data_IF_713225934225
#
_entry.id   IF_713225934225
#
_cell.length_a   1.000
_cell.length_b   1.000
_cell.length_c   1.000
_cell.angle_alpha   90.00
_cell.angle_beta   90.00
_cell.angle_gamma   90.00
#
_symmetry.space_group_name_H-M   'P 1'
#
loop_
_entity.id
_entity.type
_entity.pdbx_description
1 polymer ?
#
# COMPACT_ATOMS: atom_id res chain seq x y z
N UNK A 1 -14.49 22.43 -12.25
CA UNK A 1 -13.98 22.44 -13.50
C UNK A 1 -13.90 20.69 -13.67
N UNK A 2 -13.40 20.65 -14.79
CA UNK A 2 -13.66 18.88 -15.04
C UNK A 2 -12.04 18.53 -14.66
N UNK A 3 -12.27 16.85 -13.82
CA UNK A 3 -11.23 16.54 -13.55
C UNK A 3 -10.03 16.21 -14.80
N UNK A 4 -8.71 16.74 -14.27
CA UNK A 4 -7.41 16.71 -14.65
C UNK A 4 -7.29 15.31 -15.10
N UNK A 5 -6.58 15.16 -16.04
CA UNK A 5 -6.15 13.38 -16.65
C UNK A 5 -4.89 13.39 -15.89
N UNK A 6 -4.65 12.04 -15.39
CA UNK A 6 -3.47 11.41 -14.64
C UNK A 6 -3.04 10.60 -15.50
N UNK A 7 -1.30 10.44 -15.35
CA UNK A 7 -0.70 9.73 -16.14
C UNK A 7 0.53 9.16 -14.73
N UNK A 8 0.65 8.04 -15.74
CA UNK A 8 2.14 7.42 -14.65
C UNK A 8 3.15 7.35 -15.36
N UNK A 9 4.10 8.49 -15.09
CA UNK A 9 5.42 8.81 -16.05
C UNK A 9 6.46 8.43 -15.57
N UNK A 10 6.59 7.10 -14.68
CA UNK A 10 7.66 6.69 -13.91
C UNK A 10 7.14 5.59 -12.77
N UNK A 11 7.62 4.28 -12.58
CA UNK A 11 8.11 3.33 -11.99
C UNK A 11 9.14 2.97 -11.47
N UNK A 12 8.86 2.47 -10.48
CA UNK A 12 10.18 1.23 -9.78
C UNK A 12 10.01 0.50 -8.66
N UNK A 13 10.82 -0.49 -8.86
CA UNK A 13 10.48 -1.54 -7.86
C UNK A 13 11.83 -2.27 -7.25
N UNK A 14 12.40 -2.78 -5.94
CA UNK A 14 12.96 -3.15 -5.69
C UNK A 14 12.72 -4.66 -5.85
N UNK A 15 13.76 -5.58 -6.03
CA UNK A 15 13.76 -7.18 -6.09
C UNK A 15 13.35 -7.75 -4.97
N UNK A 16 11.80 -8.64 -4.87
CA UNK A 16 11.54 -9.22 -3.64
C UNK A 16 12.60 -10.34 -3.57
N UNK A 17 12.76 -10.19 -1.30
CA UNK A 17 13.60 -10.82 -1.16
C UNK A 17 13.07 -11.56 0.11
N UNK A 18 13.05 -12.84 0.43
CA UNK A 18 12.98 -13.42 1.60
C UNK A 18 13.50 -12.72 2.78
N UNK A 19 12.12 -13.07 3.99
CA UNK A 19 12.21 -12.17 5.17
C UNK A 19 13.44 -13.46 5.70
N UNK A 20 14.58 -12.30 5.66
CA UNK A 20 16.07 -12.78 6.14
C UNK A 20 16.83 -11.73 6.73
N UNK A 21 16.22 -10.64 7.25
CA UNK A 21 17.20 -9.02 7.78
C UNK A 21 17.98 -8.65 7.49
N UNK A 22 18.14 -9.24 5.74
CA UNK A 22 19.40 -8.55 5.00
C UNK A 22 19.33 -7.11 4.69
N UNK A 23 18.11 -6.32 4.72
CA UNK A 23 17.91 -5.30 4.45
C UNK A 23 16.53 -5.02 5.08
N UNK A 24 16.68 -3.22 5.26
CA UNK A 24 15.46 -2.46 6.07
C UNK A 24 14.53 -1.69 5.08
N UNK A 25 13.51 -1.52 5.84
CA UNK A 25 12.63 -0.81 4.88
C UNK A 25 12.67 0.87 4.51
N UNK A 26 13.59 1.45 5.37
CA UNK A 26 13.99 2.68 4.64
C UNK A 26 15.01 2.73 3.28
N UNK A 27 15.79 1.77 3.15
CA UNK A 27 16.71 1.33 1.98
C UNK A 27 15.58 1.09 1.19
N UNK A 28 15.17 0.39 0.69
CA UNK A 28 13.97 -0.22 0.36
C UNK A 28 12.94 0.51 -0.30
N UNK A 29 12.63 1.40 0.71
CA UNK A 29 11.55 2.71 -0.20
C UNK A 29 12.03 3.88 -0.79
N UNK A 30 13.77 4.16 -0.26
CA UNK A 30 14.45 4.95 -1.39
C UNK A 30 14.79 4.56 -2.50
N UNK A 31 15.13 3.08 -2.45
CA UNK A 31 15.56 2.26 -4.11
C UNK A 31 13.94 2.62 -4.86
N UNK A 32 13.19 2.30 -4.57
CA UNK A 32 11.87 2.37 -5.61
C UNK A 32 11.52 3.58 -5.49
N UNK A 33 11.61 4.45 -4.82
CA UNK A 33 11.25 5.54 -5.37
C UNK A 33 12.22 6.66 -6.38
N UNK A 34 13.71 6.48 -6.06
CA UNK A 34 14.74 6.60 -7.13
C UNK A 34 14.56 6.14 -8.16
N UNK A 35 14.48 4.80 -8.51
CA UNK A 35 14.00 4.05 -9.52
C UNK A 35 13.23 4.96 -10.51
N UNK A 36 11.96 4.89 -9.75
CA UNK A 36 10.38 5.39 -10.07
C UNK A 36 10.92 7.03 -10.35
N UNK A 37 11.18 7.84 -9.87
CA UNK A 37 12.26 8.85 -10.35
C UNK A 37 12.68 9.23 -11.61
N UNK A 38 13.97 8.15 -11.65
CA UNK A 38 15.02 8.24 -12.75
C UNK A 38 13.98 7.41 -14.14
N UNK A 39 13.20 6.74 -13.97
CA UNK A 39 12.01 6.28 -15.23
C UNK A 39 11.20 7.42 -15.87
N UNK A 40 11.08 8.15 -14.67
CA UNK A 40 10.48 9.81 -14.96
C UNK A 40 11.18 10.59 -15.58
N UNK A 41 12.47 10.83 -15.07
CA UNK A 41 13.45 11.65 -15.81
C UNK A 41 13.47 12.95 -15.15
N UNK A 42 12.65 12.60 -13.81
CA UNK A 42 12.38 13.77 -12.75
C UNK A 42 13.50 13.44 -11.74
N UNK A 43 13.84 14.96 -10.79
CA UNK A 43 14.29 14.76 -9.47
C UNK A 43 13.04 15.03 -8.62
N UNK A 44 13.79 14.36 -7.43
CA UNK A 44 12.30 14.50 -6.11
C UNK A 44 11.87 16.17 -5.64
N UNK A 45 12.82 17.36 -5.96
CA UNK A 45 11.76 18.43 -6.01
C UNK A 45 10.88 19.07 -6.78
N UNK A 46 10.63 18.04 -8.22
CA UNK A 46 9.37 18.19 -9.05
C UNK A 46 8.10 17.30 -8.51
N UNK A 47 8.53 16.66 -6.91
CA UNK A 47 7.33 15.83 -6.51
C UNK A 47 6.87 17.01 -5.54
N UNK A 48 5.71 17.17 -5.35
CA UNK A 48 4.86 18.32 -4.54
C UNK A 48 3.87 17.60 -3.57
N UNK A 49 3.62 16.16 -3.54
CA UNK A 49 2.77 15.44 -2.53
C UNK A 49 3.18 14.05 -2.70
N UNK A 50 2.84 13.49 -1.92
CA UNK A 50 3.51 12.09 -1.49
C UNK A 50 2.24 10.66 -0.99
N UNK A 51 1.91 10.11 -0.85
CA UNK A 51 1.22 8.88 -0.70
C UNK A 51 1.75 7.67 -0.49
N UNK A 52 2.29 7.19 1.05
CA UNK A 52 2.68 6.19 1.17
C UNK A 52 2.87 5.15 2.00
N UNK A 53 2.15 4.13 1.30
CA UNK A 53 1.71 2.44 1.68
C UNK A 53 2.70 1.66 2.64
N UNK A 54 2.39 1.29 3.88
CA UNK A 54 3.08 0.14 4.62
C UNK A 54 2.04 -0.44 5.91
N UNK A 55 1.53 -1.93 5.69
CA UNK A 55 1.51 -2.01 6.90
C UNK A 55 1.75 -2.22 8.41
N UNK A 56 2.97 -2.96 8.40
CA UNK A 56 3.45 -3.03 9.63
C UNK A 56 5.21 -1.99 10.10
N UNK A 57 5.18 -0.80 9.78
CA UNK A 57 5.92 -0.01 9.73
C UNK A 57 5.19 0.81 11.07
N UNK A 58 5.58 1.39 11.75
CA UNK A 58 5.45 2.60 12.76
C UNK A 58 4.86 3.97 12.10
N UNK A 59 3.93 4.64 12.94
CA UNK A 59 4.43 5.60 12.64
C UNK A 59 5.00 6.66 12.00
N UNK A 60 4.94 7.46 10.50
CA UNK A 60 5.74 8.49 10.19
C UNK A 60 6.82 7.69 9.47
N UNK A 61 6.69 6.11 9.03
CA UNK A 61 7.91 5.20 7.75
C UNK A 61 7.95 6.00 7.03
N UNK A 62 6.51 6.53 6.68
CA UNK A 62 6.82 6.98 5.06
C UNK A 62 7.74 8.61 4.72
N UNK A 63 7.83 9.15 5.95
CA UNK A 63 8.66 10.44 5.99
C UNK A 63 10.01 9.72 6.03
N UNK A 64 10.09 8.66 6.94
CA UNK A 64 11.65 8.26 6.86
C UNK A 64 12.08 7.64 5.77
N UNK A 65 11.54 6.84 4.96
CA UNK A 65 12.00 6.87 3.35
C UNK A 65 12.20 7.92 2.51
N UNK A 66 10.93 8.73 2.65
CA UNK A 66 11.28 9.82 1.66
C UNK A 66 12.35 10.76 1.99
N UNK A 67 12.55 11.04 3.50
CA UNK A 67 13.39 12.04 3.42
C UNK A 67 15.06 11.78 3.43
N UNK A 68 15.56 10.45 3.00
CA UNK A 68 16.82 10.42 2.34
C UNK A 68 16.86 10.69 0.73
N UNK A 69 15.74 10.81 -0.16
CA UNK A 69 16.13 11.55 -1.18
C UNK A 69 15.51 13.27 -1.37
N UNK A 70 15.25 13.94 -0.20
CA UNK A 70 15.41 15.25 0.41
C UNK A 70 14.47 15.63 1.10
N UNK A 71 14.35 16.28 2.29
CA UNK A 71 13.46 17.60 2.70
C UNK A 71 12.80 18.27 2.20
N UNK A 72 11.98 18.31 1.57
CA UNK A 72 11.87 19.21 0.66
C UNK A 72 9.41 19.85 0.90
N UNK A 73 9.92 20.31 2.29
CA UNK A 73 8.59 20.30 2.83
C UNK A 73 7.22 19.83 2.36
N UNK A 74 6.94 18.67 1.77
CA UNK A 74 5.71 18.02 0.59
C UNK A 74 4.99 17.57 1.75
N UNK A 75 3.75 17.41 1.51
CA UNK A 75 2.34 16.97 2.27
C UNK A 75 3.04 15.05 1.88
N UNK A 76 3.29 14.08 3.01
CA UNK A 76 3.48 12.89 2.99
C UNK A 76 2.66 11.95 3.75
N UNK A 77 1.24 11.40 2.91
CA UNK A 77 0.37 10.82 3.76
C UNK A 77 0.61 9.58 3.67
N UNK A 78 0.76 9.24 5.00
CA UNK A 78 1.04 7.65 5.08
C UNK A 78 -0.57 6.86 5.15
N UNK A 79 -0.73 5.74 4.42
CA UNK A 79 -1.35 4.55 4.34
C UNK A 79 -1.60 3.49 4.67
N UNK A 80 -2.62 2.57 5.36
CA UNK A 80 -2.49 1.32 5.47
C UNK A 80 -3.88 1.00 5.55
N UNK A 81 -4.49 0.21 4.57
CA UNK A 81 -5.42 -0.55 3.71
C UNK A 81 -5.25 -2.33 3.49
N UNK A 82 -4.15 -3.01 4.62
CA UNK A 82 -3.58 -4.32 4.96
C UNK A 82 -3.19 -4.52 2.88
N UNK A 83 -3.55 -5.57 2.44
CA UNK A 83 -3.00 -5.97 1.30
C UNK A 83 -3.24 -5.01 -0.18
N UNK A 84 -4.24 -3.84 0.16
CA UNK A 84 -4.58 -2.83 -0.76
C UNK A 84 -3.84 -1.64 -0.67
N UNK A 85 -3.03 -1.57 0.15
CA UNK A 85 -2.53 -0.72 0.55
C UNK A 85 -1.74 0.29 -0.56
N UNK A 86 -0.84 -0.42 -1.05
CA UNK A 86 0.00 0.42 -2.62
C UNK A 86 -1.61 0.86 -3.47
N UNK A 87 -2.72 0.06 -3.65
CA UNK A 87 -3.64 0.71 -4.72
C UNK A 87 -4.18 1.75 -3.87
N UNK A 88 -4.05 1.91 -2.68
CA UNK A 88 -4.99 3.19 -2.21
C UNK A 88 -4.13 3.74 -2.08
N UNK A 89 -2.64 4.37 -2.07
CA UNK A 89 -1.80 4.84 -2.41
C UNK A 89 -1.36 5.76 -3.66
N UNK A 90 -1.76 4.77 -4.25
CA UNK A 90 -2.60 5.09 -6.06
C UNK A 90 -3.22 6.09 -6.28
N UNK A 91 -4.13 5.66 -5.60
CA UNK A 91 -5.62 6.05 -6.10
C UNK A 91 -5.29 7.83 -5.14
N UNK A 92 -5.04 7.64 -3.98
CA UNK A 92 -4.89 9.32 -3.28
C UNK A 92 -3.56 9.70 -4.41
N UNK A 93 -2.93 9.35 -4.95
CA UNK A 93 -2.08 10.31 -5.63
C UNK A 93 -2.56 10.60 -6.83
N UNK A 94 -3.70 9.66 -7.25
CA UNK A 94 -4.24 10.24 -8.68
C UNK A 94 -5.34 11.21 -8.30
N UNK A 95 -6.14 11.15 -6.96
CA UNK A 95 -7.19 12.28 -6.61
C UNK A 95 -6.58 13.58 -6.84
N UNK A 96 -5.09 13.44 -6.03
CA UNK A 96 -4.56 14.56 -5.94
C UNK A 96 -4.20 15.69 -7.51
N UNK A 97 -3.83 15.02 -8.79
CA UNK A 97 -3.69 15.23 -9.61
C UNK A 97 -4.65 15.50 -10.65
N UNK A 98 -6.23 14.83 -10.24
CA UNK A 98 -7.32 15.12 -11.12
C UNK A 98 -8.17 16.15 -10.43
N UNK A 99 -8.00 16.20 -9.08
CA UNK A 99 -8.62 17.45 -8.77
C UNK A 99 -7.87 18.34 -8.37
N UNK A 100 -6.67 18.60 -9.32
CA UNK A 100 -5.75 20.11 -8.98
C UNK A 100 -5.12 20.63 -7.93
N UNK A 101 -4.82 19.61 -6.67
CA UNK A 101 -4.01 19.80 -5.55
C UNK A 101 -2.82 19.52 -5.84
N UNK A 102 -1.82 18.62 -6.68
CA UNK A 102 -0.69 18.88 -7.41
C UNK A 102 -0.58 18.59 -8.54
N UNK A 103 0.66 18.70 -9.68
CA UNK A 103 0.72 18.70 -10.32
C UNK A 103 1.70 17.44 -10.76
N UNK A 104 2.60 17.05 -9.88
CA UNK A 104 3.40 15.57 -9.35
C UNK A 104 3.41 15.35 -8.19
N UNK A 105 3.37 13.94 -8.38
CA UNK A 105 2.60 13.17 -6.72
C UNK A 105 3.31 12.22 -6.80
N UNK A 106 3.70 11.17 -5.67
CA UNK A 106 4.92 9.71 -5.74
C UNK A 106 3.77 8.66 -4.68
N UNK A 107 3.48 7.84 -5.43
CA UNK A 107 2.61 7.02 -4.70
C UNK A 107 3.84 5.91 -4.24
N UNK A 108 4.08 5.39 -3.24
CA UNK A 108 5.30 4.49 -2.92
C UNK A 108 4.48 3.91 -2.16
N UNK A 109 5.56 2.69 -2.13
CA UNK A 109 4.74 1.24 -0.95
C UNK A 109 6.13 0.51 -0.50
N UNK A 110 6.20 -0.12 1.02
CA UNK A 110 7.41 -0.94 0.99
C UNK A 110 6.62 -1.92 2.41
N UNK A 111 7.25 -2.73 2.45
CA UNK A 111 6.73 -3.86 3.65
C UNK A 111 7.97 -4.46 4.31
N UNK A 112 8.70 -4.66 5.37
CA UNK A 112 9.24 -5.62 6.03
C UNK A 112 8.88 -6.57 6.43
N UNK A 113 8.67 -7.62 6.05
CA UNK A 113 7.95 -9.18 6.30
C UNK A 113 8.80 -9.42 7.86
N UNK A 114 7.80 -9.91 8.53
CA UNK A 114 8.78 -11.16 9.78
C UNK A 114 8.84 -12.60 8.71
N UNK A 115 9.36 -13.10 9.39
CA UNK A 115 9.46 -14.86 8.48
C UNK A 115 8.27 -15.77 8.89
N UNK A 116 7.99 -16.54 8.12
CA UNK A 116 6.94 -17.50 8.80
C UNK A 116 5.31 -16.59 7.94
N UNK A 117 4.29 -17.58 8.26
CA UNK A 117 3.09 -17.02 8.51
C UNK A 117 2.79 -15.73 8.72
N UNK A 118 1.89 -15.04 8.47
CA UNK A 118 1.15 -13.92 8.44
C UNK A 118 0.30 -13.95 10.55
N UNK A 119 0.59 -13.61 10.92
CA UNK A 119 -0.30 -13.40 11.95
C UNK A 119 -0.80 -11.96 12.43
N UNK A 120 -1.50 -12.23 13.51
CA UNK A 120 -2.07 -10.73 14.23
C UNK A 120 -1.04 -9.82 14.89
N UNK A 121 -0.60 -8.49 14.85
CA UNK A 121 0.40 -7.88 15.58
C UNK A 121 0.06 -7.40 16.91
N UNK A 122 -1.29 -7.35 16.97
CA UNK A 122 -2.60 -6.82 17.64
C UNK A 122 -3.06 -7.62 18.95
N UNK A 123 -3.39 -8.02 20.08
CA UNK A 123 -4.00 -9.39 20.61
C UNK A 123 -4.72 -8.45 21.37
N UNK A 124 -4.58 -7.23 21.92
CA UNK A 124 -5.36 -6.29 22.32
C UNK A 124 -6.93 -5.92 22.43
N UNK A 125 -6.90 -5.91 21.12
CA UNK A 125 -8.06 -4.95 20.50
C UNK A 125 -8.80 -6.09 19.46
N UNK A 126 -10.51 -5.16 18.88
CA UNK A 126 -11.19 -5.84 18.59
C UNK A 126 -10.39 -6.21 16.89
N UNK A 127 -10.70 -7.98 16.44
CA UNK A 127 -9.85 -8.08 15.29
C UNK A 127 -10.87 -7.52 14.02
N UNK A 128 -10.22 -6.28 13.28
CA UNK A 128 -10.55 -5.28 11.88
C UNK A 128 -11.69 -6.85 10.98
N UNK A 129 -11.10 -8.27 11.12
CA UNK A 129 -11.82 -9.13 10.21
C UNK A 129 -12.99 -9.84 11.28
N UNK A 130 -13.27 -9.64 12.09
CA UNK A 130 -14.51 -10.29 12.83
C UNK A 130 -15.69 -10.41 12.48
N UNK A 131 -16.23 -9.44 11.85
CA UNK A 131 -17.61 -9.42 10.89
C UNK A 131 -17.56 -10.25 9.84
N UNK A 132 -16.34 -10.17 9.10
CA UNK A 132 -15.76 -11.05 8.15
C UNK A 132 -15.94 -12.42 8.39
N UNK A 133 -15.29 -13.03 9.39
CA UNK A 133 -14.75 -14.37 9.69
C UNK A 133 -16.48 -15.07 10.39
N UNK A 134 -16.54 -14.00 10.62
CA UNK A 134 -18.33 -14.38 11.45
C UNK A 134 -19.59 -14.76 10.71
N UNK A 135 -19.07 -13.78 9.59
CA UNK A 135 -20.45 -14.04 8.27
C UNK A 135 -20.19 -15.37 7.79
N UNK A 136 -18.76 -15.42 7.22
CA UNK A 136 -18.14 -16.75 6.62
C UNK A 136 -18.69 -18.13 7.23
N UNK A 137 -18.21 -17.74 8.44
CA UNK A 137 -18.49 -18.73 9.14
C UNK A 137 -19.70 -19.38 9.39
N UNK A 138 -20.70 -18.51 9.60
CA UNK A 138 -22.62 -18.68 9.45
C UNK A 138 -23.17 -18.64 8.49
N UNK A 139 -22.55 -18.22 7.50
CA UNK A 139 -23.30 -18.63 5.33
C UNK A 139 -22.55 -20.26 5.02
N UNK A 140 -20.87 -20.26 5.26
CA UNK A 140 -20.40 -21.49 4.67
C UNK A 140 -19.29 -22.13 5.12
N UNK A 141 -19.33 -21.98 6.94
CA UNK A 141 -18.46 -22.66 7.47
C UNK A 141 -16.65 -22.26 7.35
N UNK A 142 -16.26 -22.83 8.38
CA UNK A 142 -14.92 -23.03 8.27
C UNK A 142 -14.11 -24.52 7.96
N UNK A 143 -13.11 -24.36 6.87
CA UNK A 143 -12.87 -25.53 6.14
C UNK A 143 -11.03 -25.69 6.61
N UNK A 144 -11.04 -26.75 6.59
CA UNK A 144 -8.96 -26.87 6.53
C UNK A 144 -7.97 -26.45 5.72
N UNK A 145 -8.88 -25.74 5.00
CA UNK A 145 -8.01 -24.54 3.70
C UNK A 145 -7.58 -23.50 4.23
N UNK A 146 -6.24 -22.68 3.38
CA UNK A 146 -5.57 -21.53 3.18
C UNK A 146 -6.71 -20.26 3.98
N UNK A 147 -6.91 -19.91 5.44
CA UNK A 147 -7.95 -19.02 5.63
C UNK A 147 -8.36 -17.63 4.72
N UNK A 148 -7.16 -17.11 4.10
CA UNK A 148 -7.06 -16.13 3.15
C UNK A 148 -8.05 -16.59 1.76
N UNK A 149 -7.62 -17.88 1.10
CA UNK A 149 -8.40 -18.35 0.39
C UNK A 149 -9.68 -18.68 0.27
N UNK A 150 -10.39 -18.79 1.86
CA UNK A 150 -11.48 -19.07 1.91
C UNK A 150 -12.65 -17.79 2.11
N UNK A 151 -11.84 -17.11 2.42
CA UNK A 151 -12.50 -15.69 2.46
C UNK A 151 -12.64 -15.56 1.16
N UNK A 152 -11.81 -15.08 0.16
CA UNK A 152 -11.33 -14.55 -1.25
C UNK A 152 -12.43 -15.44 -2.24
N UNK A 153 -12.30 -16.80 -2.11
CA UNK A 153 -13.08 -17.84 -2.78
C UNK A 153 -14.89 -17.76 -2.45
N UNK A 154 -14.79 -17.22 -1.31
CA UNK A 154 -16.72 -17.33 -0.70
C UNK A 154 -17.29 -15.75 -1.26
N UNK A 155 -16.41 -14.91 -1.15
CA UNK A 155 -16.69 -13.81 -1.60
C UNK A 155 -16.89 -13.69 -2.82
N UNK A 156 -15.96 -14.68 -3.59
CA UNK A 156 -16.33 -14.34 -5.08
C UNK A 156 -17.20 -14.93 -5.80
N UNK A 157 -17.65 -15.77 -5.12
CA UNK A 157 -18.99 -17.12 -4.76
C UNK A 157 -20.19 -15.63 -4.76
N UNK A 158 -20.35 -15.04 -3.60
CA UNK A 158 -21.51 -13.80 -3.39
C UNK A 158 -20.83 -13.35 -4.27
N UNK A 159 -20.44 -12.12 -5.03
CA UNK A 159 -20.09 -11.59 -5.81
C UNK A 159 -20.81 -11.88 -7.11
N UNK A 160 -20.62 -13.42 -7.96
CA UNK A 160 -21.56 -14.36 -8.75
C UNK A 160 -23.07 -14.01 -8.70
N UNK A 161 -23.11 -14.40 -7.33
CA UNK A 161 -24.59 -15.12 -6.93
C UNK A 161 -25.21 -13.43 -7.13
N UNK A 162 -24.79 -12.61 -6.44
CA UNK A 162 -25.59 -11.17 -6.30
C UNK A 162 -25.08 -9.96 -7.42
N UNK A 163 -24.95 -10.05 -9.00
CA UNK A 163 -24.27 -9.39 -9.73
C UNK A 163 -25.78 -9.94 -10.33
N UNK A 164 -25.90 -8.69 -11.05
CA UNK A 164 -27.57 -8.24 -11.41
C UNK A 164 -27.27 -8.64 -13.26
#
# INVERSE_FOLDING_TARGET
MAPQKAYVIGVGMTKFIKPRDLRDYPDMGREAATKALLDAGITYDKVQQAAVGYCYGDSTCGQRCLYQLGMHQIPIINVNNNCSTGSTALFLARQAIEYGVADCTMALGFEKMAAGSLGSKFDDRTNPLDKTVSMMSETRGISAGPFAAQIFGNAGIETIATRP
#
